data_IF_837980327566
#
_entry.id   IF_837980327566
#
_cell.length_a   1.000
_cell.length_b   1.000
_cell.length_c   1.000
_cell.angle_alpha   90.00
_cell.angle_beta   90.00
_cell.angle_gamma   90.00
#
_symmetry.space_group_name_H-M   'P 1'
#
loop_
_entity.id
_entity.type
_entity.pdbx_description
1 polymer ?
#
# COMPACT_ATOMS: atom_id res chain seq x y z
N UNK A 1 -4.21 -0.25 -14.22
CA UNK A 1 -4.09 0.30 -12.93
C UNK A 1 -2.96 -0.38 -12.03
N UNK A 2 -2.32 0.97 -11.14
CA UNK A 2 -0.46 0.75 -10.26
C UNK A 2 -1.71 0.38 -9.20
N UNK A 3 -1.09 -0.63 -8.17
CA UNK A 3 -2.32 -0.92 -7.13
C UNK A 3 -0.67 -1.26 -5.91
N UNK A 4 -0.90 -0.68 -5.08
CA UNK A 4 0.27 -0.45 -3.67
C UNK A 4 -0.45 -1.90 -2.71
N UNK A 5 0.38 -2.58 -2.48
CA UNK A 5 0.23 -3.49 -0.78
C UNK A 5 1.49 -3.64 -0.78
N UNK A 6 0.94 -3.72 0.91
CA UNK A 6 2.01 -4.08 1.54
C UNK A 6 2.05 -5.61 2.13
N UNK A 7 3.27 -6.21 2.31
CA UNK A 7 3.75 -7.28 1.85
C UNK A 7 4.68 -7.96 3.08
N UNK A 8 4.29 -9.06 3.66
CA UNK A 8 5.19 -9.84 4.66
C UNK A 8 6.34 -10.23 3.91
N UNK A 9 7.20 -10.91 4.57
CA UNK A 9 8.67 -11.61 3.83
C UNK A 9 8.55 -12.58 3.32
N UNK A 10 7.09 -13.23 3.48
CA UNK A 10 6.55 -14.88 3.34
C UNK A 10 5.67 -14.31 1.93
N UNK A 11 5.47 -12.73 1.44
CA UNK A 11 4.98 -12.83 0.00
C UNK A 11 3.19 -12.65 0.43
N UNK A 12 3.02 -12.57 1.85
CA UNK A 12 1.27 -12.53 2.41
C UNK A 12 1.30 -10.69 2.34
N UNK A 13 0.20 -10.58 2.58
CA UNK A 13 -0.52 -8.92 2.59
C UNK A 13 -0.34 -9.00 4.20
N UNK A 14 0.71 -7.54 4.24
CA UNK A 14 0.79 -7.31 5.50
C UNK A 14 0.06 -6.64 6.49
N UNK A 15 -0.68 -7.11 7.30
CA UNK A 15 -2.39 -6.27 8.20
C UNK A 15 -2.02 -5.01 8.35
N UNK A 16 -0.73 -4.38 8.80
CA UNK A 16 -0.36 -3.07 8.90
C UNK A 16 0.34 -2.17 8.22
N UNK A 17 -0.97 -1.72 7.63
CA UNK A 17 -0.70 -0.50 6.24
C UNK A 17 0.75 0.22 7.16
N UNK A 18 0.06 1.16 7.56
CA UNK A 18 1.50 2.16 7.78
C UNK A 18 2.26 1.81 8.84
N UNK A 19 3.06 0.21 8.92
CA UNK A 19 4.02 0.09 9.45
C UNK A 19 4.87 -1.18 8.76
N UNK A 20 4.30 -1.09 7.84
CA UNK A 20 4.86 -2.25 6.74
C UNK A 20 6.28 -1.90 6.58
N UNK A 21 7.08 -3.27 6.64
CA UNK A 21 8.93 -2.90 6.25
C UNK A 21 8.72 -2.76 4.46
N UNK A 22 8.09 -3.40 4.12
CA UNK A 22 7.77 -3.31 2.29
C UNK A 22 6.42 -3.12 2.00
N UNK A 23 6.48 -2.87 0.72
CA UNK A 23 5.38 -2.73 -0.06
C UNK A 23 5.93 -3.60 -1.20
N UNK A 24 4.70 -3.66 -2.44
CA UNK A 24 4.81 -3.95 -3.40
C UNK A 24 3.95 -3.05 -4.20
N UNK A 25 4.73 -2.48 -5.78
CA UNK A 25 3.74 -1.61 -6.38
C UNK A 25 3.41 -2.56 -7.47
N UNK A 26 2.25 -3.01 -7.80
CA UNK A 26 1.71 -3.84 -9.14
C UNK A 26 1.25 -2.85 -10.44
N UNK A 27 1.47 -3.28 -11.59
CA UNK A 27 0.38 -2.94 -12.68
C UNK A 27 -0.24 -3.97 -12.96
N UNK A 28 -1.92 -3.66 -13.02
CA UNK A 28 -2.89 -4.44 -13.06
C UNK A 28 -3.59 -4.18 -14.27
N UNK A 29 -3.93 -4.72 -15.12
CA UNK A 29 -4.85 -4.37 -16.24
C UNK A 29 -5.63 -5.80 -16.52
N UNK A 30 -7.20 -5.86 -16.43
CA UNK A 30 -8.02 -6.58 -17.09
C UNK A 30 -8.00 -7.92 -15.95
N UNK A 31 -7.54 -7.78 -14.63
CA UNK A 31 -7.40 -8.37 -13.45
C UNK A 31 -6.00 -9.32 -14.15
N UNK A 32 -5.39 -9.14 -14.77
CA UNK A 32 -3.75 -9.74 -14.73
C UNK A 32 -2.52 -8.56 -13.97
N UNK A 33 -1.87 -9.55 -13.67
CA UNK A 33 -0.18 -9.28 -13.07
C UNK A 33 0.44 -8.66 -14.26
N UNK A 34 0.56 -7.43 -14.39
CA UNK A 34 1.54 -7.46 -15.84
C UNK A 34 2.96 -6.98 -15.49
N UNK A 35 3.25 -6.16 -13.90
CA UNK A 35 4.28 -5.71 -13.05
C UNK A 35 4.28 -5.80 -12.04
N UNK A 36 5.69 -6.18 -11.21
CA UNK A 36 5.66 -6.07 -9.76
C UNK A 36 6.95 -6.05 -9.05
N UNK A 37 6.71 -4.49 -8.46
CA UNK A 37 8.51 -4.12 -8.09
C UNK A 37 8.09 -4.10 -6.17
N UNK A 38 9.05 -4.84 -6.07
CA UNK A 38 8.71 -4.43 -4.59
C UNK A 38 10.06 -2.98 -3.83
N UNK A 39 9.35 -3.02 -3.01
CA UNK A 39 10.50 -1.67 -2.01
C UNK A 39 10.57 -1.61 -0.57
N UNK A 40 11.62 -1.63 0.07
CA UNK A 40 12.10 -1.43 0.87
C UNK A 40 11.27 -0.56 1.29
N UNK A 41 10.70 -0.32 2.26
CA UNK A 41 9.97 1.21 2.54
C UNK A 41 10.28 1.90 4.10
N UNK A 42 10.60 0.77 4.82
CA UNK A 42 10.78 0.57 6.57
C UNK A 42 9.76 1.56 7.20
N UNK A 43 8.44 1.60 6.90
CA UNK A 43 7.45 2.39 7.57
C UNK A 43 7.38 2.12 8.86
N UNK A 44 7.50 0.63 9.18
CA UNK A 44 7.24 0.12 10.78
C UNK A 44 8.57 1.10 11.59
N UNK A 45 9.72 0.70 10.92
CA UNK A 45 11.23 1.67 11.74
C UNK A 45 10.72 2.95 11.82
N UNK A 46 10.28 3.91 10.80
CA UNK A 46 10.45 5.26 10.79
C UNK A 46 9.05 5.61 11.37
N UNK A 47 7.98 4.47 11.95
CA UNK A 47 6.62 5.04 12.09
C UNK A 47 6.69 6.04 13.48
N UNK A 48 7.47 6.00 14.25
CA UNK A 48 7.88 6.38 15.67
C UNK A 48 8.96 8.22 15.64
N UNK A 49 9.36 7.88 14.23
CA UNK A 49 10.25 9.22 13.65
C UNK A 49 9.76 10.54 13.31
N UNK A 50 9.81 11.43 14.22
CA UNK A 50 9.26 12.79 14.03
C UNK A 50 7.73 12.59 14.43
N UNK A 51 7.15 14.02 13.81
CA UNK A 51 6.07 13.92 13.88
C UNK A 51 5.05 13.45 13.35
N UNK A 52 3.52 12.85 14.02
CA UNK A 52 2.91 12.24 13.32
C UNK A 52 2.27 12.27 11.75
N UNK A 53 2.19 13.64 11.59
CA UNK A 53 2.00 14.43 9.94
C UNK A 53 2.90 14.16 9.24
N UNK A 54 4.62 13.83 10.01
CA UNK A 54 5.75 13.52 8.87
C UNK A 54 5.65 12.38 8.63
N UNK A 55 5.01 11.36 8.89
CA UNK A 55 4.71 9.74 8.88
C UNK A 55 3.95 9.83 7.54
N UNK A 56 2.73 10.07 7.51
CA UNK A 56 1.51 10.42 6.93
C UNK A 56 2.17 11.04 5.54
N UNK A 57 3.16 11.84 5.75
CA UNK A 57 3.49 12.76 4.69
C UNK A 57 4.64 11.89 3.27
N UNK A 58 5.16 11.07 4.62
CA UNK A 58 6.32 9.96 3.56
C UNK A 58 5.63 9.02 3.09
N UNK A 59 4.17 8.85 3.44
CA UNK A 59 3.36 7.79 2.87
C UNK A 59 3.21 8.54 1.57
N UNK A 60 2.46 9.63 1.77
CA UNK A 60 1.93 9.98 0.71
C UNK A 60 2.47 10.32 -0.74
N UNK A 61 3.90 11.00 -0.53
CA UNK A 61 4.88 11.07 -1.05
C UNK A 61 5.42 9.60 -2.41
N UNK A 62 5.40 8.90 -1.47
CA UNK A 62 5.71 7.50 -2.22
C UNK A 62 4.98 7.36 -3.09
N UNK A 63 3.51 7.01 -2.63
CA UNK A 63 2.07 6.82 -3.49
C UNK A 63 2.14 8.11 -4.62
N UNK A 64 2.96 9.05 -4.11
CA UNK A 64 2.39 9.90 -5.69
C UNK A 64 3.85 9.52 -6.55
N UNK A 65 4.48 9.32 -6.16
CA UNK A 65 5.91 9.24 -6.78
C UNK A 65 6.23 8.24 -7.63
N UNK A 66 5.21 7.00 -7.27
CA UNK A 66 4.82 5.75 -7.88
C UNK A 66 3.58 5.79 -8.84
N UNK A 67 2.97 7.19 -8.82
CA UNK A 67 1.14 6.71 -9.29
C UNK A 67 0.72 5.91 -9.11
N UNK A 68 0.65 5.32 -7.86
CA UNK A 68 -0.49 4.84 -7.35
C UNK A 68 -1.94 4.97 -7.67
N UNK A 69 -2.52 4.35 -7.59
CA UNK A 69 -4.17 4.51 -8.50
C UNK A 69 -4.89 3.79 -6.95
N UNK A 70 -4.68 3.03 -6.38
CA UNK A 70 -5.39 1.66 -5.48
C UNK A 70 -4.40 1.26 -4.76
N UNK A 71 -4.50 0.84 -3.24
CA UNK A 71 -4.10 0.29 -1.98
C UNK A 71 -4.87 -0.99 -2.26
N UNK A 72 -4.23 -1.95 -1.99
CA UNK A 72 -4.76 -3.61 -1.57
C UNK A 72 -4.34 -3.75 -0.31
N UNK A 73 -5.31 -3.87 0.91
CA UNK A 73 -4.74 -3.56 2.17
C UNK A 73 -5.82 -4.55 3.10
N UNK A 74 -5.26 -4.29 4.43
CA UNK A 74 -6.42 -5.45 5.63
C UNK A 74 -7.50 -4.63 6.23
N UNK A 75 -6.47 -3.08 6.61
CA UNK A 75 -7.25 -2.26 7.11
C UNK A 75 -6.50 -1.16 7.18
N UNK A 76 -7.22 0.08 7.15
CA UNK A 76 -6.37 1.33 7.49
C UNK A 76 -7.04 2.08 8.49
N UNK A 77 -6.39 2.82 9.42
CA UNK A 77 -7.02 4.09 10.67
C UNK A 77 -7.79 4.83 9.55
N UNK A 78 -8.49 5.97 10.30
CA UNK A 78 -9.35 7.01 10.14
C UNK A 78 -8.54 7.98 9.39
N UNK A 79 -7.27 8.31 9.76
CA UNK A 79 -6.14 9.40 9.68
C UNK A 79 -5.85 8.68 8.38
N UNK A 80 -5.51 7.79 7.79
CA UNK A 80 -5.10 7.37 6.30
C UNK A 80 -5.85 7.53 5.59
N UNK A 81 -7.17 6.85 5.70
CA UNK A 81 -8.17 6.84 5.11
C UNK A 81 -8.59 7.84 4.23
N UNK A 82 -8.20 8.88 5.09
CA UNK A 82 -8.92 10.66 4.68
C UNK A 82 -7.15 11.08 3.89
N UNK A 83 -6.54 10.81 3.88
CA UNK A 83 -5.18 11.09 3.10
C UNK A 83 -5.34 10.29 1.77
N UNK A 84 -5.71 8.92 1.72
CA UNK A 84 -5.85 8.39 0.64
C UNK A 84 -7.32 9.06 -0.25
N UNK A 85 -8.30 9.35 0.71
CA UNK A 85 -9.37 9.76 -0.36
C UNK A 85 -9.01 11.04 -0.87
N UNK A 86 -8.71 12.09 0.39
CA UNK A 86 -7.92 13.14 -0.67
C UNK A 86 -6.97 13.19 -1.89
N UNK A 87 -6.04 12.01 -1.55
CA UNK A 87 -5.48 12.03 -2.69
C UNK A 87 -5.78 11.20 -3.96
N UNK A 88 -7.47 11.18 -3.94
CA UNK A 88 -8.19 10.37 -4.90
C UNK A 88 -7.43 8.42 -5.18
N UNK A 89 -6.80 8.44 -4.47
CA UNK A 89 -6.39 6.70 -4.38
C UNK A 89 -7.85 6.05 -3.44
N UNK A 90 -8.17 4.58 -4.63
CA UNK A 90 -8.93 3.86 -4.18
C UNK A 90 -8.71 3.33 -2.99
N UNK A 91 -9.29 2.93 -2.01
CA UNK A 91 -9.14 2.01 -0.72
C UNK A 91 -9.84 0.82 -1.02
N UNK A 92 -9.20 -0.58 -0.98
CA UNK A 92 -9.50 -2.18 -1.20
C UNK A 92 -9.07 -2.40 0.12
N UNK A 93 -10.40 -2.86 1.25
CA UNK A 93 -10.17 -3.61 2.54
C UNK A 93 -10.09 -5.05 2.71
N UNK A 94 -9.74 -5.32 3.65
CA UNK A 94 -10.33 -7.27 4.00
C UNK A 94 -9.07 -7.79 2.83
N UNK A 95 -8.34 -7.16 2.41
CA UNK A 95 -6.89 -8.71 1.96
C UNK A 95 -6.53 -9.41 3.00
N UNK A 96 -5.97 -10.73 2.64
CA UNK A 96 -5.18 -11.48 3.04
C UNK A 96 -4.41 -12.62 2.32
N UNK A 97 -3.95 -12.96 2.88
CA UNK A 97 -3.08 -14.48 1.92
C UNK A 97 -2.06 -13.94 0.80
N UNK A 98 -2.43 -14.55 -0.12
CA UNK A 98 -1.36 -14.06 -1.06
C UNK A 98 -1.20 -12.67 -1.64
N UNK A 99 -0.02 -11.58 -1.63
CA UNK A 99 -0.43 -10.41 -2.09
C UNK A 99 -0.47 -10.32 -3.54
N UNK A 100 -0.22 -10.73 -4.51
CA UNK A 100 -0.02 -11.34 -5.59
C UNK A 100 -1.65 -11.39 -6.19
N UNK A 101 -2.48 -12.34 -5.71
CA UNK A 101 -3.55 -13.03 -5.64
C UNK A 101 -4.38 -11.43 -5.71
N UNK A 102 -3.78 -10.73 -3.89
CA UNK A 102 -5.08 -9.67 -3.46
C UNK A 102 -4.90 -8.66 -4.40
N UNK A 103 -4.11 -8.02 -5.46
CA UNK A 103 -3.83 -7.14 -5.87
C UNK A 103 -4.90 -7.61 -7.76
N UNK A 104 -4.61 -8.68 -7.71
CA UNK A 104 -5.65 -9.18 -8.91
C UNK A 104 -7.11 -8.81 -8.84
N UNK A 105 -7.66 -9.35 -7.35
CA UNK A 105 -9.01 -9.21 -6.86
C UNK A 105 -9.48 -7.44 -7.23
N UNK A 106 -8.44 -6.71 -7.35
CA UNK A 106 -9.17 -5.26 -7.39
C UNK A 106 -9.75 -5.01 -9.01
N UNK A 107 -11.08 -4.17 -9.29
CA UNK A 107 -11.14 -4.07 -10.70
C UNK A 107 -11.71 -2.81 -10.85
#
# INVERSE_FOLDING_TARGET
MRVCVPINSDGTVDPRWGRAERVAVAEVDNGMLTEWTEYDVGWGTLHDSGPEGAHHARIARFLRDHQVQAVAVNHVGAGMQRMLTTMSIRIDTDHRGDARAAVTQLT
#
